data_IF_051646498191
#
_entry.id   IF_051646498191
#
_cell.length_a   1.000
_cell.length_b   1.000
_cell.length_c   1.000
_cell.angle_alpha   90.00
_cell.angle_beta   90.00
_cell.angle_gamma   90.00
#
_symmetry.space_group_name_H-M   'P 1'
#
loop_
_entity.id
_entity.type
_entity.pdbx_description
1 polymer ?
#
# COMPACT_ATOMS: atom_id res chain seq x y z
N UNK A 1 15.98 -12.61 -1.42
CA UNK A 1 14.31 -13.16 -1.85
C UNK A 1 14.99 -13.49 -3.50
N UNK A 2 14.95 -12.46 -4.88
CA UNK A 2 15.18 -13.18 -6.15
C UNK A 2 15.53 -14.82 -6.41
N UNK A 3 16.87 -14.88 -5.57
CA UNK A 3 17.60 -16.57 -5.92
C UNK A 3 17.15 -17.59 -5.71
N UNK A 4 16.19 -17.29 -4.39
CA UNK A 4 14.93 -18.22 -3.40
C UNK A 4 14.25 -18.59 -4.46
N UNK A 5 13.63 -17.28 -5.22
CA UNK A 5 12.50 -17.65 -6.03
C UNK A 5 12.57 -18.22 -7.44
N UNK A 6 14.09 -17.77 -8.15
CA UNK A 6 15.04 -18.49 -9.20
C UNK A 6 14.57 -19.81 -9.37
N UNK A 7 15.27 -20.63 -7.99
CA UNK A 7 15.32 -21.84 -7.67
C UNK A 7 14.48 -22.57 -7.09
N UNK A 8 13.02 -22.04 -7.06
CA UNK A 8 11.91 -22.65 -7.02
C UNK A 8 11.50 -22.64 -8.47
N UNK A 9 11.29 -21.31 -9.38
CA UNK A 9 10.83 -21.91 -10.72
C UNK A 9 11.83 -23.17 -11.63
N UNK A 10 13.30 -23.55 -11.05
CA UNK A 10 14.46 -24.13 -11.25
C UNK A 10 14.95 -23.41 -12.79
N UNK A 11 15.71 -21.71 -12.36
CA UNK A 11 15.96 -21.32 -13.46
C UNK A 11 17.64 -21.26 -12.54
N UNK A 12 18.19 -21.14 -13.78
CA UNK A 12 19.94 -21.72 -13.70
C UNK A 12 20.37 -19.88 -13.57
N UNK A 13 19.34 -19.16 -14.17
CA UNK A 13 20.05 -17.59 -14.32
C UNK A 13 18.79 -16.56 -13.81
N UNK A 14 19.27 -16.27 -12.61
CA UNK A 14 18.55 -14.89 -11.72
C UNK A 14 17.81 -13.59 -12.68
N UNK A 15 18.77 -13.59 -13.99
CA UNK A 15 18.19 -12.90 -14.90
C UNK A 15 16.88 -13.02 -15.68
N UNK A 16 16.80 -14.25 -15.75
CA UNK A 16 15.14 -14.66 -16.23
C UNK A 16 14.49 -14.97 -16.01
N UNK A 17 14.14 -14.36 -14.43
CA UNK A 17 13.20 -14.21 -13.59
C UNK A 17 12.29 -13.11 -13.82
N UNK A 18 11.39 -13.20 -14.60
CA UNK A 18 10.46 -11.93 -15.11
C UNK A 18 9.20 -12.05 -13.77
N UNK A 19 8.57 -11.00 -13.58
CA UNK A 19 7.34 -10.84 -12.97
C UNK A 19 6.40 -12.18 -12.87
N UNK A 20 5.90 -12.54 -14.16
CA UNK A 20 4.60 -13.62 -14.05
C UNK A 20 5.53 -15.07 -13.58
N UNK A 21 6.50 -15.24 -13.63
CA UNK A 21 7.26 -16.36 -12.37
C UNK A 21 7.33 -16.36 -11.38
N UNK A 22 8.07 -14.45 -10.99
CA UNK A 22 8.45 -14.22 -9.74
C UNK A 22 7.10 -14.54 -9.37
N UNK A 23 5.49 -14.29 -9.95
CA UNK A 23 4.23 -14.42 -8.94
C UNK A 23 3.56 -15.48 -8.81
N UNK A 24 4.46 -16.45 -9.63
CA UNK A 24 4.01 -17.47 -9.40
C UNK A 24 4.68 -18.70 -8.45
N UNK A 25 5.70 -18.44 -8.79
CA UNK A 25 6.54 -19.27 -7.56
C UNK A 25 6.82 -18.62 -6.24
N UNK A 26 6.64 -17.36 -6.21
CA UNK A 26 6.76 -16.48 -4.40
C UNK A 26 5.00 -16.51 -3.86
N UNK A 27 5.63 -16.97 -2.28
CA UNK A 27 4.12 -16.81 -1.68
C UNK A 27 5.04 -15.99 -1.03
N UNK A 28 4.05 -14.55 -1.14
CA UNK A 28 3.80 -13.39 -0.48
C UNK A 28 2.97 -13.90 0.74
N UNK A 29 3.95 -14.13 2.42
CA UNK A 29 3.36 -13.94 3.90
C UNK A 29 3.52 -12.75 4.07
N UNK A 30 3.34 -12.14 5.35
CA UNK A 30 3.06 -11.13 5.99
C UNK A 30 4.99 -10.96 6.28
N UNK A 31 5.38 -12.22 7.02
CA UNK A 31 7.02 -12.09 7.15
C UNK A 31 7.75 -11.82 5.94
N UNK A 32 7.10 -12.00 4.78
CA UNK A 32 8.12 -11.86 3.31
C UNK A 32 8.01 -10.52 3.25
N UNK A 33 6.68 -10.20 3.53
CA UNK A 33 6.58 -8.53 3.41
C UNK A 33 7.24 -7.85 4.37
N UNK A 34 7.51 -7.94 5.51
CA UNK A 34 8.19 -7.45 6.93
C UNK A 34 9.93 -7.15 6.55
N UNK A 35 10.30 -8.69 5.53
CA UNK A 35 11.93 -8.78 5.22
C UNK A 35 12.06 -7.54 3.73
N UNK A 36 10.82 -7.52 3.09
CA UNK A 36 11.37 -6.90 2.19
C UNK A 36 11.18 -5.30 2.24
N UNK A 37 10.30 -4.84 3.64
CA UNK A 37 10.18 -3.31 3.74
C UNK A 37 11.57 -3.13 4.72
N UNK A 38 11.98 -4.22 5.51
CA UNK A 38 12.84 -3.99 6.58
C UNK A 38 13.01 -2.65 7.19
N UNK A 39 13.80 -1.85 7.07
CA UNK A 39 14.01 -0.26 7.65
C UNK A 39 14.48 0.32 6.51
N UNK A 40 14.15 -0.16 4.90
CA UNK A 40 14.60 0.91 4.27
C UNK A 40 13.32 1.67 3.96
N UNK A 41 13.37 3.05 2.71
CA UNK A 41 13.05 4.23 2.64
C UNK A 41 11.88 3.51 1.38
N UNK A 42 10.63 3.84 1.92
CA UNK A 42 9.70 3.32 0.75
C UNK A 42 8.70 3.90 0.49
N UNK A 43 7.59 4.25 -0.63
CA UNK A 43 6.50 4.53 -0.95
C UNK A 43 5.37 3.17 -0.97
N UNK A 44 4.44 3.63 -0.79
CA UNK A 44 3.27 2.57 -1.11
C UNK A 44 1.94 2.87 -1.73
N UNK A 45 2.18 2.52 -2.95
CA UNK A 45 0.97 2.92 -3.60
C UNK A 45 0.08 2.30 -3.20
N UNK A 46 -1.33 2.93 -3.13
CA UNK A 46 -2.74 1.97 -2.72
C UNK A 46 -3.73 2.65 -4.02
N UNK A 47 -3.88 1.75 -5.10
CA UNK A 47 -5.46 2.17 -5.82
C UNK A 47 -6.94 1.88 -5.27
N UNK A 48 -7.60 3.05 -5.13
CA UNK A 48 -9.15 2.78 -4.66
C UNK A 48 -8.83 2.13 -3.35
N UNK A 49 -8.39 2.59 -2.22
CA UNK A 49 -8.19 2.67 -1.12
C UNK A 49 -9.68 2.79 -0.44
N UNK A 50 -10.86 3.67 -1.05
CA UNK A 50 -12.47 3.65 -1.02
C UNK A 50 -13.24 2.60 -0.95
N UNK A 51 -12.47 1.50 -1.72
CA UNK A 51 -13.19 0.47 -1.93
C UNK A 51 -13.33 -1.03 -0.68
N UNK A 52 -11.91 -0.56 -0.01
CA UNK A 52 -11.52 -1.16 0.78
C UNK A 52 -11.87 -0.57 2.40
N UNK A 53 -11.99 0.33 2.22
CA UNK A 53 -12.19 1.20 3.50
C UNK A 53 -13.92 1.07 3.35
N UNK A 54 -14.84 0.54 3.69
CA UNK A 54 -16.22 0.88 3.85
C UNK A 54 -16.64 1.38 4.83
N UNK A 55 -17.46 2.67 4.74
CA UNK A 55 -17.98 3.39 6.10
C UNK A 55 -19.22 2.89 6.88
N UNK A 56 -18.96 1.20 6.92
CA UNK A 56 -19.76 0.32 7.59
C UNK A 56 -19.52 0.36 9.49
N UNK A 57 -20.27 0.72 10.27
CA UNK A 57 -19.88 0.28 11.47
C UNK A 57 -20.61 -0.46 12.17
N UNK A 58 -19.86 -1.46 12.87
CA UNK A 58 -18.44 -1.49 13.00
C UNK A 58 -18.05 -2.08 11.75
N UNK A 59 -16.51 -1.92 11.88
CA UNK A 59 -15.36 -2.01 11.44
C UNK A 59 -15.10 -3.84 10.89
N UNK A 60 -15.15 -4.08 10.04
CA UNK A 60 -14.69 -5.57 9.37
C UNK A 60 -13.25 -5.84 10.02
N UNK A 61 -12.71 -6.87 10.35
CA UNK A 61 -12.19 -7.89 11.20
C UNK A 61 -10.39 -6.90 10.03
N UNK A 62 -11.02 -7.36 8.48
CA UNK A 62 -10.23 -7.30 7.60
C UNK A 62 -9.76 -5.57 7.57
N UNK A 63 -10.60 -4.87 7.84
CA UNK A 63 -10.40 -3.31 7.58
C UNK A 63 -9.32 -2.94 8.62
N UNK A 64 -9.76 -3.43 10.42
CA UNK A 64 -9.07 -3.13 11.33
C UNK A 64 -7.37 -3.46 11.11
N UNK A 65 -6.92 -4.54 10.71
CA UNK A 65 -6.08 -5.27 10.05
C UNK A 65 -5.25 -4.51 9.43
N UNK A 66 -5.79 -3.65 8.20
CA UNK A 66 -4.49 -3.26 7.22
C UNK A 66 -4.69 -1.70 7.67
N UNK A 67 -5.58 -0.92 8.32
CA UNK A 67 -5.40 -0.08 9.32
C UNK A 67 -4.32 -0.01 10.13
N UNK A 68 -4.54 -1.07 11.06
CA UNK A 68 -3.02 -1.34 12.29
C UNK A 68 -2.33 -1.49 11.23
N UNK A 69 -1.68 -2.33 10.12
CA UNK A 69 -0.73 -2.44 9.43
C UNK A 69 -0.23 -1.14 8.93
N UNK A 70 -0.99 -0.49 8.16
CA UNK A 70 -0.37 1.03 7.40
C UNK A 70 0.03 2.06 8.35
N UNK A 71 -0.56 1.80 9.95
CA UNK A 71 -0.27 2.74 10.75
C UNK A 71 0.84 2.49 11.07
N UNK A 72 1.57 1.28 11.73
CA UNK A 72 2.58 0.64 12.67
C UNK A 72 3.81 0.41 11.15
N UNK A 73 3.56 0.00 9.62
CA UNK A 73 4.28 -0.60 9.24
C UNK A 73 5.06 0.79 8.22
N UNK A 74 4.32 1.94 8.25
CA UNK A 74 4.45 2.96 7.08
C UNK A 74 4.72 4.43 7.79
N UNK A 75 3.27 4.53 8.34
CA UNK A 75 2.85 6.38 9.27
C UNK A 75 4.16 6.34 10.30
N UNK A 76 4.75 5.35 10.83
CA UNK A 76 5.44 5.27 12.51
C UNK A 76 6.37 5.49 12.18
N UNK A 77 6.89 4.50 10.86
CA UNK A 77 8.49 4.44 10.31
C UNK A 77 8.65 5.86 9.42
N UNK A 78 10.05 6.14 10.02
CA UNK A 78 10.91 7.24 9.45
C UNK A 78 10.88 6.97 7.96
N UNK A 79 10.67 8.05 6.92
CA UNK A 79 11.43 7.86 5.24
C UNK A 79 10.42 6.99 4.46
N UNK A 80 9.28 6.62 5.42
CA UNK A 80 7.91 5.63 4.56
C UNK A 80 6.84 6.43 4.85
N UNK A 81 6.27 6.60 3.21
CA UNK A 81 4.83 7.28 2.61
C UNK A 81 3.95 6.22 2.00
N UNK A 82 3.09 6.29 1.89
CA UNK A 82 2.10 5.81 0.96
C UNK A 82 1.11 7.14 0.69
N UNK A 83 0.61 7.01 -0.69
CA UNK A 83 -0.12 7.46 -1.74
C UNK A 83 -1.84 6.61 -2.19
N UNK A 84 -2.18 7.02 -2.00
CA UNK A 84 -3.44 6.24 -2.14
C UNK A 84 -4.41 7.22 -3.31
N UNK A 85 -5.10 6.47 -4.59
CA UNK A 85 -6.40 7.19 -5.07
C UNK A 85 -7.65 7.03 -4.78
N UNK A 86 -8.52 7.51 -4.77
CA UNK A 86 -9.68 7.45 -4.22
C UNK A 86 -10.85 8.42 -5.45
N UNK A 87 -11.90 7.49 -5.44
CA UNK A 87 -13.11 8.24 -6.02
C UNK A 87 -14.23 8.86 -5.36
N UNK A 88 -13.89 9.04 -3.81
CA UNK A 88 -14.57 9.60 -2.97
C UNK A 88 -13.95 10.29 -2.11
N UNK A 89 -14.26 12.13 -2.10
CA UNK A 89 -13.41 12.90 -1.56
C UNK A 89 -13.36 12.69 0.00
N UNK A 90 -14.45 12.45 0.35
CA UNK A 90 -14.87 12.37 1.97
C UNK A 90 -13.77 11.11 2.42
N UNK A 91 -13.32 10.55 2.28
CA UNK A 91 -12.27 9.46 2.55
C UNK A 91 -10.65 10.47 3.26
N UNK A 92 -10.43 11.08 2.75
CA UNK A 92 -8.85 12.30 3.23
C UNK A 92 -9.28 12.69 4.43
N UNK A 93 -11.01 12.57 5.11
CA UNK A 93 -11.14 13.06 6.30
C UNK A 93 -11.56 12.01 7.27
N UNK A 94 -11.79 11.20 7.18
CA UNK A 94 -11.95 10.05 7.35
C UNK A 94 -10.43 8.69 7.85
N UNK A 95 -9.51 9.42 6.84
CA UNK A 95 -8.45 8.16 6.72
C UNK A 95 -7.60 8.53 7.89
N UNK A 96 -7.34 9.56 8.86
CA UNK A 96 -7.10 10.10 10.51
C UNK A 96 -7.53 8.59 11.38
N UNK A 97 -8.94 9.28 11.01
CA UNK A 97 -10.22 8.03 12.19
C UNK A 97 -10.27 6.53 11.68
N UNK A 98 -9.86 6.31 10.12
CA UNK A 98 -9.30 5.06 9.84
C UNK A 98 -8.54 4.44 10.37
N UNK A 99 -7.33 5.06 10.54
CA UNK A 99 -5.60 4.54 10.93
C UNK A 99 -5.78 4.97 12.43
N UNK A 100 -6.88 5.35 13.44
CA UNK A 100 -6.90 5.68 14.57
C UNK A 100 -5.17 6.16 15.37
N UNK A 101 -5.09 7.38 14.25
CA UNK A 101 -3.11 7.50 14.10
C UNK A 101 -3.27 8.80 14.77
N UNK A 102 -2.25 8.88 15.93
CA UNK A 102 -1.55 9.77 16.75
C UNK A 102 -0.59 10.56 15.77
N UNK A 103 -0.44 9.74 14.46
CA UNK A 103 0.84 10.73 13.63
C UNK A 103 0.49 11.94 13.28
N UNK A 104 0.86 13.29 13.80
CA UNK A 104 0.89 14.40 13.49
C UNK A 104 1.53 14.82 11.64
N UNK A 105 1.85 13.85 10.92
CA UNK A 105 2.04 14.16 9.55
C UNK A 105 1.24 14.82 8.59
N UNK A 106 1.28 15.55 7.80
CA UNK A 106 0.46 16.35 7.13
C UNK A 106 -0.12 15.34 5.80
N UNK A 107 -1.39 15.05 5.91
CA UNK A 107 -2.16 14.53 4.35
C UNK A 107 -2.36 15.73 3.61
N UNK A 108 -1.58 15.21 2.16
CA UNK A 108 -1.58 15.91 1.14
C UNK A 108 -2.33 16.27 0.62
N UNK A 109 -3.20 16.32 0.03
CA UNK A 109 -4.54 16.36 -1.46
C UNK A 109 -4.07 16.49 -1.97
N UNK A 110 -3.50 16.26 -3.18
CA UNK A 110 -3.76 16.44 -4.94
C UNK A 110 -4.73 16.43 -5.13
N UNK A 111 -5.30 17.20 -5.82
CA UNK A 111 -6.60 16.72 -6.60
C UNK A 111 -6.18 16.58 -8.29
N UNK A 112 -6.42 16.31 -9.15
CA UNK A 112 -6.73 16.37 -10.63
C UNK A 112 -7.19 17.56 -10.73
N UNK A 113 -6.57 17.92 -11.75
CA UNK A 113 -6.53 19.58 -12.33
C UNK A 113 -8.01 19.25 -13.30
N UNK A 114 -9.24 19.94 -12.75
CA UNK A 114 -10.58 20.38 -13.38
C UNK A 114 -10.30 20.63 -14.89
N UNK A 115 -10.41 19.98 -15.86
CA UNK A 115 -10.68 20.35 -17.51
C UNK A 115 -11.57 21.15 -16.88
N UNK A 116 -11.72 22.26 -17.24
CA UNK A 116 -13.12 23.13 -17.73
C UNK A 116 -13.31 22.99 -19.39
N UNK A 117 -14.69 23.54 -19.45
CA UNK A 117 -14.98 23.19 -21.18
C UNK A 117 -14.18 24.71 -21.61
N UNK A 118 -13.73 25.79 -21.12
CA UNK A 118 -12.79 26.79 -21.69
C UNK A 118 -10.98 26.04 -21.53
N UNK A 119 -11.01 25.26 -20.99
CA UNK A 119 -9.55 24.29 -21.25
C UNK A 119 -9.30 23.43 -22.56
N UNK A 120 -10.26 23.03 -23.01
CA UNK A 120 -10.66 22.30 -24.34
C UNK A 120 -10.54 23.19 -25.61
#
# INVERSE_FOLDING_TARGET
>A
AKARVARAAKLDDVNRLTFGIWFKHTRVDRSTIDEWLGCQPCVLLIDELNRFMTRQKPRSKGESDVAGYLKTTFLTKEQRYFVFSSHVTSLSYELPTFLESLSKRTVIRSQLPLIEMDDL
#
